data_IF_528658071155
#
_entry.id   IF_528658071155
#
_cell.length_a   1.000
_cell.length_b   1.000
_cell.length_c   1.000
_cell.angle_alpha   90.00
_cell.angle_beta   90.00
_cell.angle_gamma   90.00
#
_symmetry.space_group_name_H-M   'P 1'
#
loop_
_entity.id
_entity.type
_entity.pdbx_description
1 polymer ?
#
# COMPACT_ATOMS: atom_id res chain seq x y z
N UNK A 1 2.53 18.56 11.66
CA UNK A 1 1.29 18.90 12.41
C UNK A 1 1.52 18.04 13.80
N UNK A 2 1.14 18.67 14.92
CA UNK A 2 1.10 18.13 16.21
C UNK A 2 -0.12 17.00 16.23
N UNK A 3 0.47 16.01 16.70
CA UNK A 3 -0.61 14.83 17.41
C UNK A 3 -2.19 15.29 18.02
N UNK A 4 -3.10 14.60 17.73
CA UNK A 4 -4.37 15.22 18.28
C UNK A 4 -5.11 13.89 18.65
N UNK A 5 -5.76 13.58 20.51
CA UNK A 5 -6.67 12.68 20.28
C UNK A 5 -7.88 12.50 19.39
N UNK A 6 -8.42 11.15 18.73
CA UNK A 6 -9.55 11.35 18.29
C UNK A 6 -10.75 11.57 19.39
N UNK A 7 -10.87 11.47 20.08
CA UNK A 7 -11.82 11.68 21.44
C UNK A 7 -11.57 11.87 23.20
N UNK A 8 -10.77 12.88 23.08
CA UNK A 8 -10.53 13.15 24.17
C UNK A 8 -11.22 12.52 25.63
N UNK A 9 -12.59 12.90 25.04
CA UNK A 9 -13.51 11.90 26.20
C UNK A 9 -13.40 10.89 27.17
N UNK A 10 -12.52 9.77 26.51
CA UNK A 10 -11.61 8.82 27.15
C UNK A 10 -10.53 8.63 27.85
N UNK A 11 -9.86 10.12 27.09
CA UNK A 11 -8.23 9.50 27.48
C UNK A 11 -8.54 9.91 28.82
N UNK A 12 -8.52 10.64 30.00
CA UNK A 12 -8.33 11.04 31.14
C UNK A 12 -8.83 9.58 32.04
N UNK A 13 -10.07 8.53 31.84
CA UNK A 13 -9.72 7.40 32.18
C UNK A 13 -8.73 6.33 31.77
N UNK A 14 -8.39 6.29 30.38
CA UNK A 14 -7.37 5.09 30.07
C UNK A 14 -6.03 5.57 30.89
N UNK A 15 -5.65 6.89 30.57
CA UNK A 15 -4.51 7.46 31.89
C UNK A 15 -4.22 7.05 33.18
N UNK A 16 -5.74 7.22 33.83
CA UNK A 16 -5.59 6.31 34.92
C UNK A 16 -5.94 5.17 35.35
N UNK A 17 -6.85 4.26 34.17
CA UNK A 17 -6.03 2.78 34.25
C UNK A 17 -5.02 2.07 34.48
N UNK A 18 -3.91 2.72 33.12
CA UNK A 18 -2.87 2.81 32.91
C UNK A 18 -1.88 2.87 34.24
N UNK A 19 -1.93 3.94 34.89
CA UNK A 19 -1.37 4.71 35.83
C UNK A 19 -2.28 3.06 37.82
N UNK A 20 -3.09 2.82 37.60
CA UNK A 20 -3.11 2.07 38.45
C UNK A 20 -2.80 -0.06 38.14
N UNK A 21 -2.46 0.90 36.96
CA UNK A 21 -1.63 -0.47 36.23
C UNK A 21 -0.28 -1.02 36.50
N UNK A 22 0.33 0.17 36.91
CA UNK A 22 1.98 0.43 37.11
C UNK A 22 2.45 0.63 37.97
N UNK A 23 3.39 0.31 38.52
CA UNK A 23 4.40 0.15 39.51
C UNK A 23 6.36 0.14 39.05
N UNK A 24 6.28 0.81 40.29
CA UNK A 24 8.09 1.14 40.19
C UNK A 24 8.56 -0.03 41.28
N UNK A 25 9.42 -0.70 40.39
CA UNK A 25 10.46 -1.52 40.93
C UNK A 25 11.47 -1.44 42.02
N UNK A 26 12.03 -2.03 42.96
CA UNK A 26 13.35 -1.52 44.00
C UNK A 26 14.34 -0.89 43.06
N UNK A 27 14.48 -1.37 41.52
CA UNK A 27 15.52 -0.30 41.39
C UNK A 27 15.03 0.47 40.47
N UNK A 28 13.95 1.09 40.74
CA UNK A 28 13.27 2.32 39.89
C UNK A 28 12.53 2.19 38.32
N UNK A 29 12.95 0.74 37.75
CA UNK A 29 12.00 0.76 36.81
C UNK A 29 10.41 0.37 36.48
N UNK A 30 10.06 0.30 35.63
CA UNK A 30 8.29 0.30 35.40
C UNK A 30 8.31 -1.01 35.04
N UNK A 31 7.21 -1.65 36.33
CA UNK A 31 6.75 -3.17 35.99
C UNK A 31 5.16 -2.42 35.81
N UNK A 32 3.94 -3.30 34.93
CA UNK A 32 2.56 -3.37 35.03
C UNK A 32 2.08 -4.41 34.68
N UNK A 33 1.23 -4.48 35.11
CA UNK A 33 -0.11 -5.58 35.06
C UNK A 33 -0.23 -5.90 33.75
N UNK A 34 -0.39 -7.62 33.13
CA UNK A 34 -0.82 -7.53 32.01
C UNK A 34 -1.81 -6.87 31.30
N UNK A 35 -2.44 -6.30 31.91
CA UNK A 35 -4.01 -5.94 31.43
C UNK A 35 -3.79 -4.29 30.79
N UNK A 36 -2.42 -3.89 31.40
CA UNK A 36 -1.98 -2.52 30.89
C UNK A 36 -1.66 -2.75 29.34
N UNK A 37 -1.16 -3.87 28.51
CA UNK A 37 -0.93 -3.79 27.05
C UNK A 37 -2.58 -3.83 26.26
N UNK A 38 -3.54 -3.93 26.51
CA UNK A 38 -4.90 -3.62 26.27
C UNK A 38 -5.31 -2.16 25.96
N UNK A 39 -4.69 -1.23 27.02
CA UNK A 39 -4.86 -0.11 26.90
C UNK A 39 -3.60 0.73 26.67
N UNK A 40 -2.19 0.17 26.40
CA UNK A 40 -1.74 0.83 25.32
C UNK A 40 -1.76 0.76 23.85
N UNK A 41 -2.76 -0.40 23.44
CA UNK A 41 -3.07 -0.56 21.93
C UNK A 41 -4.06 0.47 22.06
N UNK A 42 -5.23 0.38 22.80
CA UNK A 42 -6.51 1.18 22.68
C UNK A 42 -6.08 2.84 22.82
N UNK A 43 -5.11 3.04 23.53
CA UNK A 43 -4.76 4.74 23.46
C UNK A 43 -4.30 5.08 22.09
N UNK A 44 -3.54 4.20 21.51
CA UNK A 44 -2.52 4.09 19.84
C UNK A 44 -3.79 4.43 18.78
N UNK A 45 -4.89 3.81 19.30
CA UNK A 45 -5.94 3.72 18.30
C UNK A 45 -6.50 5.11 18.51
N UNK A 46 -6.36 5.54 19.37
CA UNK A 46 -7.05 7.08 19.51
C UNK A 46 -6.09 8.39 19.40
N UNK A 47 -4.66 7.80 18.79
CA UNK A 47 -4.05 9.17 18.70
C UNK A 47 -4.20 9.49 17.40
N UNK A 48 -4.05 10.70 16.48
CA UNK A 48 -4.59 11.00 15.06
C UNK A 48 -2.74 11.86 15.24
N UNK A 49 -1.74 11.29 14.34
CA UNK A 49 -0.57 11.41 13.89
C UNK A 49 -0.48 11.29 12.40
N UNK A 50 0.44 12.29 11.91
CA UNK A 50 1.32 12.27 10.77
C UNK A 50 2.70 11.87 10.38
N UNK A 51 3.31 11.01 11.81
CA UNK A 51 4.78 10.60 11.69
C UNK A 51 4.92 9.52 11.17
N UNK A 52 6.26 10.18 10.08
CA UNK A 52 7.15 9.36 9.25
C UNK A 52 6.99 7.62 9.46
N UNK A 53 6.42 7.10 10.17
CA UNK A 53 7.72 6.02 11.18
C UNK A 53 5.97 4.66 10.95
N UNK A 54 6.92 3.65 10.99
CA UNK A 54 5.64 2.55 10.97
C UNK A 54 5.16 1.99 12.12
N UNK A 55 3.97 1.73 11.99
CA UNK A 55 2.74 1.20 13.32
C UNK A 55 3.67 0.84 14.45
N UNK A 56 4.29 -0.23 13.67
CA UNK A 56 4.98 -0.97 15.15
C UNK A 56 6.34 0.09 16.14
N UNK A 57 7.02 0.78 15.40
CA UNK A 57 8.23 1.74 16.16
C UNK A 57 6.85 2.83 16.36
N UNK A 58 5.93 3.11 15.67
CA UNK A 58 5.04 4.20 16.84
C UNK A 58 4.44 3.64 17.75
N UNK A 59 3.83 2.55 17.83
CA UNK A 59 3.49 1.67 18.91
C UNK A 59 4.39 1.79 20.11
N UNK A 60 5.01 1.21 19.88
CA UNK A 60 6.79 0.74 20.79
C UNK A 60 7.03 1.97 21.31
N UNK A 61 7.10 3.23 20.27
CA UNK A 61 7.60 4.63 20.75
C UNK A 61 6.48 5.20 21.97
N UNK A 62 5.14 5.28 21.45
CA UNK A 62 4.55 5.25 22.61
C UNK A 62 4.99 4.19 23.51
N UNK A 63 4.75 3.56 23.74
CA UNK A 63 4.66 2.64 25.18
C UNK A 63 6.18 3.36 25.77
N UNK A 64 7.06 3.10 25.37
CA UNK A 64 8.32 3.59 25.82
C UNK A 64 7.78 5.35 26.25
N UNK A 65 7.01 5.86 25.58
CA UNK A 65 6.77 7.24 26.29
C UNK A 65 6.08 7.47 27.36
N UNK A 66 4.89 6.27 27.41
CA UNK A 66 3.93 5.97 28.63
C UNK A 66 4.85 5.68 29.87
N UNK A 67 5.92 4.66 29.75
CA UNK A 67 6.99 4.26 30.56
C UNK A 67 8.01 5.90 31.55
N UNK A 68 7.84 6.69 30.49
CA UNK A 68 8.97 7.79 30.72
C UNK A 68 8.29 8.88 31.53
N UNK A 69 6.67 8.91 30.94
CA UNK A 69 5.93 9.82 31.55
C UNK A 69 5.55 9.29 33.10
N UNK A 70 4.92 8.02 33.38
CA UNK A 70 5.25 7.43 34.34
C UNK A 70 6.04 7.34 35.60
N UNK A 71 7.41 7.12 35.25
CA UNK A 71 8.71 7.71 35.71
C UNK A 71 8.70 9.20 36.46
N UNK A 72 8.59 9.69 35.51
CA UNK A 72 8.73 11.29 35.58
C UNK A 72 7.49 12.11 36.59
N UNK A 73 6.62 11.93 36.32
CA UNK A 73 5.03 12.62 37.23
C UNK A 73 4.16 11.51 37.30
N UNK A 74 4.23 10.09 37.29
CA UNK A 74 2.80 9.03 37.19
C UNK A 74 2.05 9.60 35.60
N UNK A 75 1.98 10.18 35.17
CA UNK A 75 1.28 10.72 34.25
C UNK A 75 0.23 11.65 34.24
N UNK A 76 0.56 12.59 34.82
CA UNK A 76 -0.33 13.31 35.50
C UNK A 76 -1.29 14.24 34.78
N UNK A 77 -0.86 14.48 33.29
CA UNK A 77 -1.24 15.11 32.67
C UNK A 77 -1.21 14.39 30.67
N UNK A 78 -2.65 14.02 30.02
CA UNK A 78 -2.51 13.27 29.11
C UNK A 78 -2.09 14.33 27.69
N UNK A 79 -2.05 15.45 27.90
CA UNK A 79 -1.21 16.34 26.80
C UNK A 79 -0.27 16.03 26.61
N UNK A 80 0.51 16.30 27.95
CA UNK A 80 2.32 16.27 28.25
C UNK A 80 2.81 14.78 27.54
N UNK A 81 1.71 13.77 27.72
CA UNK A 81 2.03 12.24 27.18
C UNK A 81 1.93 12.75 25.04
N UNK A 82 1.14 13.17 25.05
CA UNK A 82 1.25 13.05 23.19
C UNK A 82 2.63 14.27 22.47
N UNK A 83 2.93 15.38 23.74
CA UNK A 83 4.25 16.09 23.47
C UNK A 83 5.54 15.45 23.06
N UNK A 84 5.50 14.52 24.94
CA UNK A 84 6.48 13.52 24.95
C UNK A 84 6.72 12.10 23.62
N UNK A 85 5.58 11.93 23.21
CA UNK A 85 5.49 10.98 21.96
C UNK A 85 5.83 11.96 20.84
N UNK A 86 5.45 12.81 20.81
CA UNK A 86 5.82 13.76 19.36
C UNK A 86 7.13 13.63 19.40
N UNK A 87 7.44 13.89 20.51
CA UNK A 87 9.15 14.50 20.64
C UNK A 87 10.45 13.44 20.25
N UNK A 88 9.56 12.01 20.70
CA UNK A 88 10.21 11.06 20.82
C UNK A 88 9.85 10.64 19.20
N UNK A 89 8.99 10.66 18.36
CA UNK A 89 8.94 10.07 17.36
C UNK A 89 9.16 11.05 15.81
N UNK A 90 9.94 12.43 16.31
CA UNK A 90 10.51 13.18 15.62
C UNK A 90 11.85 13.06 15.67
N UNK A 91 12.70 12.29 17.14
CA UNK A 91 14.05 12.22 17.45
C UNK A 91 14.68 10.96 16.21
N UNK A 92 13.43 10.02 16.56
CA UNK A 92 13.35 8.80 15.54
C UNK A 92 13.43 9.00 14.38
N UNK A 93 12.28 9.43 13.54
CA UNK A 93 12.46 10.19 12.37
C UNK A 93 13.81 10.65 11.46
N UNK A 94 14.41 11.69 12.42
CA UNK A 94 16.18 12.11 12.00
C UNK A 94 16.76 11.17 12.65
N UNK A 95 17.10 10.39 12.97
CA UNK A 95 17.80 9.26 13.19
C UNK A 95 17.73 8.32 11.99
N UNK A 96 18.39 8.61 10.81
CA UNK A 96 18.00 7.95 9.23
C UNK A 96 19.55 6.89 8.92
N UNK A 97 19.49 5.23 8.73
CA UNK A 97 20.10 4.90 7.93
C UNK A 97 19.73 4.36 6.69
N UNK A 98 20.65 4.27 5.78
CA UNK A 98 20.60 3.50 4.73
C UNK A 98 20.94 2.14 4.40
N UNK A 99 20.38 1.43 4.61
CA UNK A 99 19.50 0.23 4.10
C UNK A 99 19.95 -0.60 2.68
N UNK A 100 19.68 -1.55 2.45
CA UNK A 100 19.76 -2.58 1.20
C UNK A 100 18.91 -3.69 1.53
N UNK A 101 17.56 -3.61 0.66
CA UNK A 101 16.92 -4.84 0.44
C UNK A 101 17.31 -5.71 -0.54
N UNK A 102 17.20 -7.19 -0.18
CA UNK A 102 17.66 -7.72 -1.33
C UNK A 102 16.49 -8.87 -1.15
N UNK A 103 16.18 -9.09 -2.31
CA UNK A 103 14.83 -10.01 -2.76
C UNK A 103 14.95 -10.63 -4.45
N UNK A 104 14.26 -11.37 -4.28
CA UNK A 104 14.15 -11.76 -5.84
C UNK A 104 12.54 -11.50 -6.56
N UNK A 105 12.75 -11.61 -7.93
CA UNK A 105 11.21 -11.49 -8.60
C UNK A 105 11.47 -12.51 -9.91
N UNK A 106 10.26 -12.97 -9.87
CA UNK A 106 10.01 -14.38 -10.78
C UNK A 106 10.17 -13.99 -12.51
N UNK A 107 11.32 -13.14 -12.66
CA UNK A 107 11.48 -12.76 -14.23
C UNK A 107 12.76 -13.46 -14.27
N UNK A 108 13.39 -13.60 -16.04
CA UNK A 108 14.19 -14.72 -16.23
C UNK A 108 15.01 -13.80 -16.87
N UNK A 109 16.52 -13.49 -16.69
CA UNK A 109 17.33 -12.89 -17.52
C UNK A 109 17.08 -11.47 -17.87
N UNK A 110 17.18 -10.31 -16.84
CA UNK A 110 17.02 -9.14 -17.57
C UNK A 110 18.28 -8.11 -17.16
N UNK A 111 19.01 -7.70 -18.41
CA UNK A 111 20.11 -6.94 -18.82
C UNK A 111 19.88 -6.14 -18.79
N UNK A 112 18.67 -5.61 -18.90
CA UNK A 112 18.23 -4.01 -18.73
C UNK A 112 17.37 -3.45 -18.38
N UNK A 113 16.96 -4.16 -17.56
CA UNK A 113 15.81 -3.39 -16.44
C UNK A 113 16.40 -1.86 -16.04
N UNK A 114 15.91 -0.68 -16.00
CA UNK A 114 16.35 0.54 -15.49
C UNK A 114 16.64 0.81 -14.51
N UNK A 115 17.06 1.42 -13.93
CA UNK A 115 17.37 1.51 -12.26
C UNK A 115 15.87 2.19 -12.02
N UNK A 116 15.19 2.22 -11.50
CA UNK A 116 13.90 2.54 -11.02
C UNK A 116 14.09 3.57 -9.54
N UNK A 117 14.04 4.97 -9.39
CA UNK A 117 13.37 5.61 -8.16
C UNK A 117 11.79 6.20 -7.65
N UNK A 118 11.08 5.38 -7.04
CA UNK A 118 10.39 5.71 -6.44
C UNK A 118 10.61 6.18 -4.85
N UNK A 119 9.57 7.54 -4.97
CA UNK A 119 9.82 7.47 -3.51
C UNK A 119 11.46 7.83 -3.16
N UNK A 120 12.01 8.08 -2.14
CA UNK A 120 13.16 8.08 -1.51
C UNK A 120 14.41 6.57 -2.17
N UNK A 121 13.68 5.71 -2.24
CA UNK A 121 13.58 4.30 -2.74
C UNK A 121 14.68 4.07 -4.05
N UNK A 122 15.57 3.59 -4.53
CA UNK A 122 16.33 3.77 -5.41
C UNK A 122 16.57 1.66 -5.85
N UNK A 123 15.64 1.29 -7.01
CA UNK A 123 15.59 -0.36 -7.20
C UNK A 123 16.83 -0.40 -8.13
N UNK A 124 17.44 -1.79 -8.10
CA UNK A 124 18.05 -2.18 -9.34
C UNK A 124 18.40 -3.98 -9.34
N UNK A 125 18.06 -4.00 -10.59
CA UNK A 125 18.06 -5.41 -10.84
C UNK A 125 19.37 -6.30 -11.31
N UNK A 126 19.29 -7.88 -10.67
CA UNK A 126 20.64 -7.92 -11.34
C UNK A 126 20.24 -9.57 -11.35
N UNK A 127 21.10 -9.92 -12.61
CA UNK A 127 20.83 -11.73 -12.54
C UNK A 127 22.23 -12.59 -11.88
N UNK A 128 22.63 -11.82 -11.00
CA UNK A 128 23.64 -12.44 -10.03
C UNK A 128 23.25 -11.58 -9.09
N UNK A 129 23.59 -12.45 -7.86
CA UNK A 129 23.73 -11.45 -6.86
C UNK A 129 25.39 -10.55 -6.44
N UNK A 130 24.91 -9.12 -6.46
CA UNK A 130 26.45 -8.44 -6.12
C UNK A 130 27.17 -9.48 -4.95
N UNK A 131 28.49 -9.25 -4.89
CA UNK A 131 29.10 -10.89 -4.62
C UNK A 131 29.43 -10.01 -2.54
N UNK A 132 29.53 -9.05 -2.85
CA UNK A 132 29.15 -8.00 -1.15
C UNK A 132 28.35 -8.93 -0.20
N UNK A 133 27.01 -8.97 -0.81
CA UNK A 133 26.04 -9.67 -0.37
C UNK A 133 25.62 -10.93 0.13
N UNK A 134 26.77 -11.53 -1.06
CA UNK A 134 26.94 -13.03 -0.87
C UNK A 134 26.61 -13.56 0.50
N UNK A 135 27.99 -13.92 1.22
CA UNK A 135 28.22 -14.43 2.55
C UNK A 135 27.42 -14.15 3.58
N UNK A 136 26.53 -12.62 3.37
CA UNK A 136 25.77 -12.17 4.68
C UNK A 136 24.62 -12.89 4.24
N UNK A 137 24.17 -13.15 2.96
CA UNK A 137 22.34 -13.66 3.15
C UNK A 137 22.50 -15.05 2.86
N UNK A 138 23.66 -15.36 2.47
CA UNK A 138 23.70 -17.39 2.17
C UNK A 138 24.03 -17.43 3.81
N UNK A 139 24.35 -16.84 4.85
CA UNK A 139 24.54 -17.40 6.01
C UNK A 139 22.94 -16.65 6.81
N UNK A 140 22.40 -16.14 5.99
CA UNK A 140 21.05 -15.30 6.61
C UNK A 140 19.70 -16.81 6.52
N UNK A 141 19.99 -16.67 5.04
CA UNK A 141 19.12 -18.02 4.44
C UNK A 141 19.26 -19.12 5.34
N UNK A 142 21.05 -19.90 5.97
CA UNK A 142 21.16 -21.30 6.09
C UNK A 142 21.12 -21.30 7.77
N UNK A 143 20.83 -20.39 8.58
CA UNK A 143 20.46 -20.15 9.91
C UNK A 143 19.25 -20.85 10.57
N UNK A 144 18.13 -20.85 9.56
CA UNK A 144 16.99 -21.38 9.87
C UNK A 144 16.72 -22.60 10.21
N UNK A 145 17.25 -23.46 10.92
CA UNK A 145 17.34 -24.92 10.43
C UNK A 145 16.21 -25.37 10.37
N UNK A 146 15.51 -24.75 10.58
CA UNK A 146 13.57 -25.46 10.57
C UNK A 146 12.74 -24.96 9.00
N UNK A 147 13.83 -24.31 8.37
CA UNK A 147 13.10 -23.52 7.11
C UNK A 147 14.12 -23.50 5.93
N UNK A 148 13.89 -24.21 5.11
CA UNK A 148 14.90 -24.69 3.71
C UNK A 148 14.99 -23.46 2.72
N UNK A 149 15.10 -22.59 3.40
CA UNK A 149 15.31 -21.03 2.60
C UNK A 149 16.28 -21.27 1.68
N UNK A 150 15.68 -21.27 0.30
CA UNK A 150 16.91 -21.18 -1.40
C UNK A 150 16.96 -19.90 -1.57
N UNK A 151 17.48 -19.41 -2.65
CA UNK A 151 17.02 -18.74 -3.75
C UNK A 151 16.43 -19.29 -4.77
N UNK A 152 15.44 -18.95 -4.96
CA UNK A 152 14.82 -19.55 -6.58
C UNK A 152 16.30 -19.37 -7.72
N UNK A 153 16.08 -20.21 -8.38
CA UNK A 153 16.61 -20.82 -9.45
C UNK A 153 15.78 -19.98 -11.12
N UNK A 154 16.41 -19.41 -11.47
CA UNK A 154 16.50 -18.52 -12.89
C UNK A 154 15.91 -16.63 -12.59
N UNK A 155 15.79 -16.96 -10.88
CA UNK A 155 15.15 -15.54 -10.50
C UNK A 155 15.58 -14.27 -10.76
N UNK A 156 15.75 -13.39 -11.16
CA UNK A 156 16.25 -11.97 -11.10
C UNK A 156 16.43 -11.09 -9.86
N UNK A 157 17.17 -11.27 -8.85
CA UNK A 157 17.81 -10.41 -7.77
C UNK A 157 17.23 -8.70 -7.70
N UNK A 158 16.54 -8.48 -7.08
CA UNK A 158 16.30 -7.17 -6.71
C UNK A 158 16.98 -6.59 -5.64
N UNK A 159 17.52 -5.58 -5.57
CA UNK A 159 18.33 -4.83 -4.84
C UNK A 159 18.10 -3.31 -4.64
N UNK A 160 17.36 -3.02 -3.48
CA UNK A 160 16.63 -2.10 -3.36
C UNK A 160 17.10 -0.96 -2.56
N UNK A 161 17.34 0.03 -2.39
CA UNK A 161 18.21 0.68 -1.38
C UNK A 161 17.13 2.08 -0.86
N UNK A 162 17.22 2.11 0.14
CA UNK A 162 16.24 2.81 1.19
C UNK A 162 17.02 3.57 2.64
N UNK A 163 16.65 4.46 2.48
CA UNK A 163 17.01 5.56 4.39
C UNK A 163 15.57 5.01 4.88
N UNK A 164 15.89 4.68 6.42
CA UNK A 164 14.73 4.88 7.71
C UNK A 164 15.39 4.56 8.56
N UNK A 165 14.29 5.04 9.40
CA UNK A 165 14.93 5.05 11.07
C UNK A 165 15.10 3.42 11.78
N UNK A 166 14.60 2.84 11.46
CA UNK A 166 15.17 1.30 11.89
C UNK A 166 14.57 0.76 10.23
N UNK A 167 15.35 -1.44 10.77
CA UNK A 167 15.21 -2.49 9.89
C UNK A 167 14.03 -2.83 9.20
N UNK A 168 12.74 -2.79 10.39
CA UNK A 168 11.48 -2.87 9.71
C UNK A 168 10.90 -1.88 8.99
N UNK A 169 10.75 0.01 9.26
CA UNK A 169 10.22 0.74 8.45
C UNK A 169 11.54 0.61 7.28
N UNK A 170 12.44 0.37 7.23
CA UNK A 170 13.04 -0.02 5.84
C UNK A 170 12.78 -1.00 4.93
N UNK A 171 12.69 -2.21 5.24
CA UNK A 171 12.29 -3.78 4.68
C UNK A 171 10.72 -2.85 4.35
N UNK A 172 9.50 -2.50 5.07
CA UNK A 172 8.27 -2.07 4.55
C UNK A 172 8.17 -1.31 3.23
N UNK A 173 9.68 0.24 3.61
CA UNK A 173 9.20 1.22 2.75
C UNK A 173 9.94 0.35 1.27
N UNK A 174 10.82 -0.29 1.16
CA UNK A 174 11.39 -1.30 0.34
C UNK A 174 10.58 -2.25 -0.56
N UNK A 175 10.02 -2.88 0.48
CA UNK A 175 8.52 -3.72 -0.20
C UNK A 175 7.51 -3.49 -0.58
N UNK A 176 7.38 -1.96 -0.62
CA UNK A 176 6.03 -1.06 -1.17
C UNK A 176 6.54 -0.66 -1.78
N UNK A 177 7.57 0.09 -2.86
CA UNK A 177 8.72 0.27 -3.75
C UNK A 177 8.38 -0.68 -4.51
N UNK A 178 9.03 -1.71 -4.16
CA UNK A 178 8.62 -2.90 -4.99
C UNK A 178 7.45 -3.64 -5.94
N UNK A 179 6.31 -3.60 -4.51
CA UNK A 179 5.07 -4.11 -4.69
C UNK A 179 4.23 -2.63 -6.19
N UNK A 180 5.06 -1.23 -5.69
CA UNK A 180 4.85 -0.21 -7.06
C UNK A 180 4.60 -0.94 -8.24
N UNK A 181 6.40 -0.79 -8.57
CA UNK A 181 6.74 -1.20 -9.51
C UNK A 181 6.40 -2.60 -9.93
N UNK A 182 5.93 -3.82 -9.37
CA UNK A 182 5.44 -5.18 -9.61
C UNK A 182 3.56 -4.85 -10.42
N UNK A 183 3.31 -3.93 -9.69
CA UNK A 183 1.56 -2.90 -10.18
C UNK A 183 1.87 -2.52 -11.28
N UNK A 184 2.43 -1.70 -11.78
CA UNK A 184 3.35 -1.09 -13.02
C UNK A 184 3.31 -1.57 -14.24
N UNK A 185 4.37 -2.86 -13.77
CA UNK A 185 4.85 -4.37 -14.75
C UNK A 185 2.97 -4.64 -14.93
N UNK A 186 2.15 -5.33 -13.80
CA UNK A 186 0.82 -6.16 -14.06
C UNK A 186 -0.29 -5.28 -15.13
N UNK A 187 -0.26 -3.99 -14.39
CA UNK A 187 -1.22 -3.35 -15.47
C UNK A 187 -0.81 -3.30 -17.17
N UNK A 188 0.99 -3.39 -17.92
CA UNK A 188 1.64 -3.66 -18.70
C UNK A 188 1.50 -4.89 -19.67
N UNK A 189 0.56 -5.92 -18.85
CA UNK A 189 0.62 -7.32 -18.63
C UNK A 189 -0.82 -7.09 -19.52
N UNK A 190 -1.43 -8.09 -21.28
CA UNK A 190 -2.26 -8.28 -21.68
C UNK A 190 -3.35 -9.45 -20.77
N UNK A 191 -4.09 -9.57 -20.04
CA UNK A 191 -5.03 -10.28 -19.37
C UNK A 191 -6.30 -10.79 -20.52
N UNK A 192 -5.82 -11.76 -20.68
CA UNK A 192 -6.89 -12.11 -21.98
C UNK A 192 -7.89 -13.69 -21.19
N UNK A 193 -8.88 -14.04 -21.24
CA UNK A 193 -10.08 -14.91 -20.80
C UNK A 193 -9.03 -16.30 -21.43
N UNK A 194 -9.40 -17.03 -20.83
CA UNK A 194 -8.80 -18.45 -21.65
C UNK A 194 -9.67 -19.75 -21.43
N UNK A 195 -10.23 -19.79 -22.99
CA UNK A 195 -11.40 -20.37 -23.02
C UNK A 195 -10.97 -22.01 -23.14
N UNK A 196 -9.92 -22.40 -23.11
CA UNK A 196 -9.65 -23.93 -23.06
C UNK A 196 -9.03 -24.74 -22.25
N UNK A 197 -9.78 -23.79 -20.59
CA UNK A 197 -9.20 -24.12 -19.49
C UNK A 197 -10.40 -24.95 -18.55
N UNK A 198 -10.03 -26.01 -17.99
CA UNK A 198 -10.99 -26.62 -16.99
C UNK A 198 -11.05 -25.94 -15.71
N UNK A 199 -9.71 -25.11 -14.99
CA UNK A 199 -10.29 -23.94 -14.20
C UNK A 199 -10.78 -23.06 -14.29
N UNK A 200 -11.72 -22.24 -13.01
CA UNK A 200 -12.12 -21.02 -13.74
C UNK A 200 -11.04 -19.99 -12.74
N UNK A 201 -10.11 -20.25 -12.23
CA UNK A 201 -8.88 -19.13 -11.77
C UNK A 201 -8.39 -19.06 -13.24
N UNK A 202 -7.74 -19.92 -14.04
CA UNK A 202 -7.32 -19.91 -15.33
C UNK A 202 -8.19 -19.12 -16.30
N UNK A 203 -9.27 -19.64 -15.85
CA UNK A 203 -10.26 -19.23 -17.15
C UNK A 203 -10.24 -17.52 -17.28
N UNK A 204 -10.12 -16.91 -16.30
CA UNK A 204 -10.17 -15.59 -15.62
C UNK A 204 -9.18 -15.17 -15.08
N UNK A 205 -7.88 -15.06 -14.97
CA UNK A 205 -6.37 -14.72 -14.69
C UNK A 205 -6.36 -13.53 -14.21
N UNK A 206 -6.63 -13.43 -12.81
CA UNK A 206 -6.54 -12.23 -11.78
C UNK A 206 -4.91 -12.01 -11.14
N UNK A 207 -4.62 -13.28 -10.79
CA UNK A 207 -2.62 -13.33 -9.98
C UNK A 207 -2.08 -12.02 -10.78
N UNK A 208 -1.10 -12.19 -9.75
CA UNK A 208 -0.02 -11.13 -10.20
C UNK A 208 1.01 -11.96 -11.25
N UNK A 209 1.57 -11.60 -12.12
CA UNK A 209 2.18 -12.20 -13.08
C UNK A 209 3.32 -12.36 -12.60
N UNK A 210 4.18 -11.11 -11.97
CA UNK A 210 5.47 -10.67 -11.72
C UNK A 210 5.10 -11.02 -10.11
N UNK A 211 5.57 -12.16 -9.53
CA UNK A 211 5.89 -12.46 -7.60
C UNK A 211 7.05 -12.45 -7.46
N UNK A 212 6.89 -12.05 -6.13
CA UNK A 212 7.95 -11.71 -5.70
C UNK A 212 8.59 -12.70 -4.68
N UNK A 213 10.01 -13.30 -5.18
CA UNK A 213 10.78 -14.28 -4.08
C UNK A 213 10.27 -14.36 -2.52
N UNK A 214 10.08 -15.51 -2.56
CA UNK A 214 9.95 -16.19 -0.55
C UNK A 214 10.76 -15.66 0.58
N UNK A 215 12.12 -14.89 0.41
CA UNK A 215 12.90 -14.45 1.43
C UNK A 215 13.46 -12.80 0.97
N UNK A 216 13.64 -12.01 1.82
CA UNK A 216 13.65 -10.61 1.82
C UNK A 216 15.21 -10.73 3.39
N UNK A 217 16.03 -10.12 2.82
CA UNK A 217 17.22 -9.82 3.60
C UNK A 217 17.43 -8.55 3.63
N UNK A 218 17.91 -7.82 4.62
CA UNK A 218 18.48 -6.42 4.60
C UNK A 218 19.67 -6.59 5.21
N UNK A 219 20.57 -5.30 4.31
CA UNK A 219 21.59 -5.32 4.71
C UNK A 219 22.12 -3.80 4.73
N UNK A 220 23.40 -3.92 5.26
CA UNK A 220 24.15 -2.26 5.37
C UNK A 220 24.98 -1.99 3.41
N UNK A 221 25.54 -0.88 3.67
CA UNK A 221 26.06 -0.32 2.13
C UNK A 221 27.04 -1.13 1.74
N UNK A 222 27.65 -1.52 2.98
CA UNK A 222 28.92 -2.13 2.96
C UNK A 222 28.95 -4.14 2.90
N UNK A 223 27.89 -4.45 3.10
CA UNK A 223 27.21 -5.99 2.93
C UNK A 223 27.15 -6.58 3.94
N UNK A 224 27.21 -5.95 5.09
CA UNK A 224 27.23 -6.67 6.28
C UNK A 224 25.67 -6.78 6.51
N UNK A 225 24.91 -8.03 7.33
CA UNK A 225 23.60 -7.69 7.77
C UNK A 225 22.99 -6.79 8.52
N UNK A 226 22.06 -6.16 8.24
CA UNK A 226 21.27 -4.97 8.93
C UNK A 226 20.15 -5.94 9.68
N UNK A 227 20.72 -6.36 11.15
CA UNK A 227 19.44 -6.89 11.75
C UNK A 227 19.87 -8.70 11.83
N UNK A 228 18.92 -9.51 12.39
CA UNK A 228 19.34 -10.85 12.96
C UNK A 228 18.73 -11.75 11.98
N UNK A 229 16.98 -11.44 11.17
CA UNK A 229 16.45 -12.39 10.99
C UNK A 229 16.10 -12.27 9.33
N UNK A 230 15.27 -12.68 8.82
CA UNK A 230 14.69 -12.56 7.46
C UNK A 230 13.19 -12.62 7.46
N UNK A 231 12.89 -11.59 6.12
CA UNK A 231 11.64 -11.18 5.96
C UNK A 231 10.92 -12.35 5.10
N UNK A 232 9.51 -13.10 5.36
CA UNK A 232 9.23 -14.12 4.67
C UNK A 232 8.18 -13.35 3.77
N UNK A 233 8.10 -13.31 2.52
CA UNK A 233 6.38 -13.52 1.62
C UNK A 233 5.59 -14.83 1.86
N UNK A 234 4.69 -14.60 2.61
CA UNK A 234 3.76 -15.69 2.75
C UNK A 234 2.99 -15.69 1.59
N UNK A 235 3.25 -14.94 0.72
CA UNK A 235 2.08 -15.25 -0.63
C UNK A 235 2.97 -15.33 -1.69
N UNK A 236 4.18 -16.14 -1.33
CA UNK A 236 5.42 -16.52 -2.08
C UNK A 236 4.59 -18.36 -2.74
N UNK A 237 4.35 -18.78 -4.17
CA UNK A 237 4.49 -19.42 -5.12
C UNK A 237 5.31 -19.95 -5.73
N UNK A 238 6.17 -21.46 -5.34
CA UNK A 238 7.20 -21.52 -6.52
C UNK A 238 6.42 -21.71 -7.84
N UNK A 239 6.56 -20.70 -8.66
CA UNK A 239 6.23 -20.64 -9.95
C UNK A 239 7.71 -20.54 -10.83
N UNK A 240 7.72 -21.18 -12.34
CA UNK A 240 8.73 -21.21 -12.55
C UNK A 240 9.14 -19.38 -13.34
N UNK A 241 10.62 -19.29 -13.46
CA UNK A 241 10.64 -17.66 -13.82
C UNK A 241 9.91 -17.59 -15.37
N UNK A 242 9.39 -15.87 -15.44
CA UNK A 242 8.56 -16.13 -16.32
C UNK A 242 10.05 -15.31 -17.26
N UNK A 243 9.95 -15.94 -18.74
CA UNK A 243 10.40 -15.33 -19.78
C UNK A 243 9.29 -14.36 -20.48
N UNK A 244 10.10 -13.21 -20.32
CA UNK A 244 9.33 -11.63 -21.27
C UNK A 244 9.72 -11.75 -22.73
N UNK A 245 7.86 -11.71 -23.54
CA UNK A 245 7.53 -11.64 -24.60
C UNK A 245 8.84 -10.76 -25.38
N UNK A 246 8.47 -9.63 -25.09
CA UNK A 246 9.15 -8.39 -25.50
C UNK A 246 9.50 -7.56 -24.01
N UNK A 247 11.19 -8.03 -23.87
CA UNK A 247 12.20 -7.15 -22.94
C UNK A 247 11.95 -5.65 -22.90
N UNK A 248 11.90 -5.22 -24.37
CA UNK A 248 12.17 -3.91 -24.65
C UNK A 248 11.21 -2.91 -24.45
N UNK A 249 9.90 -3.53 -25.38
CA UNK A 249 8.66 -2.66 -24.80
C UNK A 249 8.24 -2.51 -23.35
N UNK A 250 8.22 -3.72 -22.78
CA UNK A 250 7.81 -4.08 -21.09
C UNK A 250 8.49 -3.15 -20.59
N UNK A 251 10.34 -2.75 -20.82
CA UNK A 251 11.14 -1.53 -20.33
C UNK A 251 10.84 -0.38 -20.40
N UNK A 252 10.32 -0.37 -21.74
CA UNK A 252 9.84 1.07 -21.74
C UNK A 252 8.91 1.79 -21.72
N UNK A 253 7.77 0.74 -21.62
CA UNK A 253 6.09 0.71 -21.16
C UNK A 253 6.56 1.00 -19.47
N UNK A 254 7.19 0.26 -18.56
CA UNK A 254 7.99 0.74 -17.26
C UNK A 254 8.66 1.95 -16.93
N UNK A 255 9.45 2.36 -17.57
CA UNK A 255 9.93 3.94 -17.68
C UNK A 255 9.03 4.96 -17.74
N UNK A 256 8.15 4.64 -18.69
CA UNK A 256 7.55 5.83 -19.28
C UNK A 256 6.25 6.07 -18.04
N UNK A 257 5.95 4.81 -17.57
CA UNK A 257 4.70 5.05 -16.29
C UNK A 257 4.97 5.41 -15.11
N UNK A 258 6.58 5.14 -14.63
CA UNK A 258 7.32 5.52 -13.60
C UNK A 258 7.79 7.37 -14.08
N UNK A 259 7.93 7.49 -14.78
CA UNK A 259 8.14 8.94 -15.36
C UNK A 259 6.83 9.90 -15.07
N UNK A 260 5.89 8.98 -15.57
CA UNK A 260 4.74 9.87 -15.62
C UNK A 260 3.97 9.69 -13.88
N UNK A 261 3.95 8.65 -12.89
CA UNK A 261 3.71 8.94 -12.20
C UNK A 261 4.79 9.69 -11.24
N UNK A 262 5.70 9.65 -11.00
CA UNK A 262 6.28 10.99 -10.70
C UNK A 262 5.91 12.31 -10.57
N UNK A 263 5.00 12.61 -12.18
CA UNK A 263 4.89 13.86 -11.90
C UNK A 263 3.25 14.03 -11.66
N UNK A 264 2.19 12.74 -10.95
CA UNK A 264 1.41 12.81 -11.18
C UNK A 264 1.13 13.78 -9.39
N UNK A 265 -0.07 14.78 -9.83
CA UNK A 265 0.17 15.36 -8.02
C UNK A 265 -0.82 14.80 -6.97
N UNK A 266 -1.40 13.59 -7.17
CA UNK A 266 -1.80 12.80 -5.95
C UNK A 266 -1.68 11.78 -6.58
N UNK A 267 -0.07 11.70 -6.69
CA UNK A 267 1.45 10.33 -6.26
C UNK A 267 0.97 9.69 -5.18
N UNK A 268 0.62 10.17 -3.92
CA UNK A 268 0.27 9.28 -2.45
C UNK A 268 -0.51 8.35 -2.69
N UNK A 269 -1.97 8.55 -3.32
CA UNK A 269 -3.19 8.38 -3.45
C UNK A 269 -3.16 7.03 -4.48
N UNK A 270 -2.12 7.40 -5.44
CA UNK A 270 -1.95 6.50 -6.78
C UNK A 270 -1.23 5.33 -6.51
N UNK A 271 0.06 5.84 -5.74
CA UNK A 271 0.80 4.60 -4.81
C UNK A 271 0.48 3.59 -4.02
N UNK A 272 -0.48 4.17 -3.25
CA UNK A 272 -1.45 3.50 -2.36
C UNK A 272 -2.12 2.63 -3.20
N UNK A 273 -2.67 3.20 -3.93
CA UNK A 273 -4.03 2.25 -4.82
C UNK A 273 -2.86 1.18 -5.50
N UNK A 274 -1.63 1.53 -5.85
CA UNK A 274 -0.91 0.13 -6.79
C UNK A 274 -0.48 -0.74 -5.57
N UNK A 275 -0.04 -0.50 -4.51
CA UNK A 275 0.41 -1.52 -3.21
C UNK A 275 -0.82 -1.98 -3.52
N UNK A 276 -2.43 -1.50 -3.34
CA UNK A 276 -3.49 -2.55 -2.66
C UNK A 276 -3.67 -3.51 -3.61
N UNK A 277 -3.60 -2.58 -5.32
CA UNK A 277 -3.42 -3.95 -6.05
C UNK A 277 -2.69 -4.73 -6.63
N UNK A 278 -1.48 -5.14 -5.80
CA UNK A 278 -0.66 -6.01 -6.34
C UNK A 278 -1.01 -6.98 -5.16
N UNK A 279 -1.00 -6.84 -4.13
CA UNK A 279 -1.22 -6.99 -2.32
C UNK A 279 -2.38 -7.78 -2.52
N UNK A 280 -3.78 -7.26 -3.90
CA UNK A 280 -5.17 -8.26 -3.51
C UNK A 280 -4.29 -9.12 -4.85
N UNK A 281 -4.08 -9.21 -5.42
CA UNK A 281 -3.69 -9.88 -6.87
C UNK A 281 -2.55 -10.84 -6.74
N UNK A 282 -1.70 -10.71 -5.15
CA UNK A 282 -0.94 -11.93 -4.65
C UNK A 282 -1.49 -12.78 -3.71
N UNK A 283 -3.34 -12.38 -3.61
CA UNK A 283 -3.58 -13.03 -2.49
C UNK A 283 -4.23 -14.52 -3.63
N UNK A 284 -3.92 -15.66 -2.79
CA UNK A 284 -4.53 -17.02 -3.29
C UNK A 284 -5.97 -17.42 -3.01
N UNK A 285 -6.53 -16.68 -1.98
CA UNK A 285 -7.66 -17.50 -1.55
C UNK A 285 -8.80 -15.79 -2.62
N UNK A 286 -9.44 -16.37 -3.24
CA UNK A 286 -10.34 -15.63 -4.05
C UNK A 286 -11.06 -14.61 -3.70
N UNK A 287 -11.98 -14.79 -2.16
CA UNK A 287 -12.35 -14.11 -1.68
C UNK A 287 -11.67 -12.61 -1.26
N UNK A 288 -10.96 -12.79 -0.70
CA UNK A 288 -10.21 -12.52 0.30
C UNK A 288 -9.57 -11.27 -0.78
N UNK A 289 -8.94 -11.60 -1.80
CA UNK A 289 -8.61 -10.68 -3.30
C UNK A 289 -9.52 -10.10 -3.71
N UNK A 290 -11.31 -10.60 -3.66
CA UNK A 290 -12.24 -9.94 -3.77
C UNK A 290 -12.50 -8.47 -3.27
N UNK A 291 -12.51 -8.87 -1.84
CA UNK A 291 -12.41 -7.81 -1.36
C UNK A 291 -11.20 -6.87 -1.06
N UNK A 292 -9.95 -7.09 -1.25
CA UNK A 292 -9.03 -5.86 -1.70
C UNK A 292 -9.23 -5.52 -2.97
N UNK A 293 -9.61 -6.02 -3.90
CA UNK A 293 -10.02 -4.98 -5.42
C UNK A 293 -11.09 -4.14 -4.64
N UNK A 294 -12.16 -4.50 -4.35
CA UNK A 294 -13.00 -3.46 -4.45
C UNK A 294 -12.20 -2.62 -3.01
N UNK A 295 -11.82 -2.75 -1.91
CA UNK A 295 -11.38 -1.52 -1.06
C UNK A 295 -10.18 -0.55 -2.03
N UNK A 296 -9.50 -1.50 -3.07
CA UNK A 296 -8.50 -0.49 -4.40
C UNK A 296 -9.62 0.13 -4.96
N UNK A 297 -10.84 -0.21 -5.27
CA UNK A 297 -11.75 0.49 -6.32
C UNK A 297 -12.11 1.65 -5.41
N UNK A 298 -12.83 1.92 -4.00
CA UNK A 298 -12.56 2.73 -2.92
C UNK A 298 -11.72 3.78 -2.68
N UNK A 299 -10.27 3.66 -3.21
CA UNK A 299 -9.21 4.04 -2.74
C UNK A 299 -9.36 5.17 -4.44
N UNK A 300 -9.27 4.29 -5.57
CA UNK A 300 -9.20 4.97 -6.59
C UNK A 300 -10.37 6.22 -6.71
N UNK A 301 -11.38 5.48 -6.33
CA UNK A 301 -12.89 6.22 -6.32
C UNK A 301 -13.17 7.61 -4.84
N UNK A 302 -11.97 7.44 -4.16
CA UNK A 302 -11.75 8.19 -3.12
C UNK A 302 -13.30 8.43 -2.61
N UNK A 303 -13.70 7.30 -2.30
CA UNK A 303 -14.98 7.23 -1.08
C UNK A 303 -15.28 5.65 -0.80
N UNK A 304 -16.10 5.97 -0.15
CA UNK A 304 -16.60 4.29 0.85
C UNK A 304 -18.12 4.67 0.71
N UNK A 305 -18.60 5.45 0.56
CA UNK A 305 -20.12 5.00 0.07
C UNK A 305 -19.94 4.47 -1.31
N UNK A 306 -20.74 3.78 -1.94
CA UNK A 306 -20.84 2.43 -3.15
C UNK A 306 -22.09 3.13 -3.93
N UNK A 307 -22.42 4.11 -3.85
CA UNK A 307 -23.32 4.72 -4.89
C UNK A 307 -22.28 6.16 -5.84
N UNK A 308 -21.31 6.62 -5.13
CA UNK A 308 -20.43 7.79 -5.27
C UNK A 308 -19.50 6.89 -5.97
N UNK A 309 -19.21 5.61 -5.47
CA UNK A 309 -17.93 4.62 -6.28
C UNK A 309 -18.52 4.32 -7.24
N UNK A 310 -19.80 3.83 -7.24
CA UNK A 310 -20.22 3.17 -8.60
C UNK A 310 -20.76 4.37 -9.68
N UNK A 311 -20.92 5.33 -9.67
CA UNK A 311 -20.94 6.68 -10.33
C UNK A 311 -19.34 6.86 -10.97
N UNK A 312 -18.50 7.15 -10.19
CA UNK A 312 -17.46 7.25 -10.07
C UNK A 312 -16.23 6.67 -11.03
N UNK A 313 -16.25 5.06 -10.94
CA UNK A 313 -15.81 3.99 -11.64
C UNK A 313 -16.33 3.92 -13.14
N UNK A 314 -17.64 4.19 -13.14
CA UNK A 314 -18.45 4.15 -14.44
C UNK A 314 -18.60 5.26 -14.90
N UNK A 315 -17.99 6.12 -14.90
CA UNK A 315 -17.15 7.77 -15.35
C UNK A 315 -16.44 7.44 -16.67
N UNK A 316 -15.54 6.47 -16.56
CA UNK A 316 -14.13 5.74 -17.51
C UNK A 316 -15.12 5.30 -19.26
N UNK A 317 -16.44 4.82 -19.01
CA UNK A 317 -17.38 4.21 -19.89
C UNK A 317 -18.08 5.01 -20.66
N UNK A 318 -17.99 4.64 -22.05
CA UNK A 318 -19.01 5.08 -23.11
C UNK A 318 -20.67 4.42 -22.52
N UNK A 319 -21.18 3.12 -22.25
CA UNK A 319 -21.64 2.35 -22.01
C UNK A 319 -21.87 2.32 -20.44
N UNK A 320 -21.91 3.53 -20.00
CA UNK A 320 -22.13 3.79 -18.37
C UNK A 320 -23.34 2.94 -17.48
N UNK A 321 -24.71 2.63 -18.21
CA UNK A 321 -25.82 1.63 -17.69
C UNK A 321 -25.06 0.36 -17.27
N UNK A 322 -24.63 0.21 -18.50
CA UNK A 322 -23.94 -1.33 -18.54
C UNK A 322 -22.88 -1.28 -17.19
N UNK A 323 -21.71 -0.78 -17.46
CA UNK A 323 -20.73 -0.78 -16.42
C UNK A 323 -21.30 -0.43 -14.14
N UNK A 324 -22.64 0.19 -14.79
CA UNK A 324 -23.10 0.93 -13.32
C UNK A 324 -24.01 -0.85 -13.03
N UNK A 325 -24.76 -0.99 -14.00
CA UNK A 325 -25.06 -2.60 -13.89
C UNK A 325 -24.19 -3.99 -13.42
N UNK A 326 -23.08 -3.87 -13.65
CA UNK A 326 -21.97 -4.37 -13.35
C UNK A 326 -21.39 -4.66 -11.72
N UNK A 327 -20.90 -2.71 -11.71
CA UNK A 327 -20.75 -2.38 -10.53
C UNK A 327 -21.47 -2.82 -9.39
N UNK A 328 -23.02 -2.81 -9.30
CA UNK A 328 -23.95 -2.85 -8.32
C UNK A 328 -23.92 -4.36 -8.46
N UNK A 329 -23.78 -5.32 -9.52
CA UNK A 329 -23.75 -6.79 -9.22
C UNK A 329 -22.61 -7.11 -8.29
N UNK A 330 -21.31 -5.94 -8.71
CA UNK A 330 -20.07 -6.52 -7.78
C UNK A 330 -20.93 -6.01 -6.14
N UNK A 331 -21.36 -4.76 -5.85
CA UNK A 331 -21.76 -4.19 -4.49
C UNK A 331 -22.40 -5.06 -3.26
N UNK A 332 -23.50 -5.52 -4.63
CA UNK A 332 -24.61 -6.60 -4.10
C UNK A 332 -23.76 -7.76 -3.42
N UNK A 333 -22.56 -8.77 -4.03
CA UNK A 333 -22.38 -9.45 -4.29
C UNK A 333 -21.13 -9.40 -2.66
N UNK A 334 -20.63 -8.39 -2.75
CA UNK A 334 -20.02 -7.87 -1.73
C UNK A 334 -20.34 -7.66 -0.35
N UNK A 335 -21.38 -6.70 -0.63
CA UNK A 335 -23.17 -6.71 0.79
C UNK A 335 -23.28 -8.34 1.02
N UNK A 336 -23.59 -9.34 0.47
CA UNK A 336 -23.86 -10.74 0.67
C UNK A 336 -22.78 -11.10 1.11
N UNK A 337 -21.43 -11.44 0.65
CA UNK A 337 -20.52 -11.81 1.44
C UNK A 337 -20.00 -11.07 2.44
N UNK A 338 -20.33 -10.02 3.06
CA UNK A 338 -19.91 -9.88 4.22
C UNK A 338 -20.96 -9.84 5.27
N UNK A 339 -21.79 -9.61 5.25
CA UNK A 339 -23.39 -9.64 5.85
C UNK A 339 -23.82 -10.68 5.65
N UNK A 340 -24.00 -12.19 5.20
CA UNK A 340 -24.42 -13.36 4.82
C UNK A 340 -23.47 -14.32 4.86
N UNK A 341 -22.15 -14.28 4.84
CA UNK A 341 -20.84 -14.79 5.08
C UNK A 341 -21.05 -16.31 3.48
N UNK A 342 -21.82 -16.01 2.96
CA UNK A 342 -21.67 -16.82 1.93
C UNK A 342 -20.14 -16.13 0.69
N UNK A 343 -20.03 -17.11 -0.13
CA UNK A 343 -18.95 -16.82 -0.89
C UNK A 343 -19.74 -16.23 -2.06
N UNK A 344 -18.90 -15.23 -3.53
CA UNK A 344 -19.76 -14.52 -3.87
C UNK A 344 -19.73 -15.47 -5.17
N UNK A 345 -21.03 -15.87 -5.77
CA UNK A 345 -20.87 -16.74 -6.84
C UNK A 345 -20.14 -16.01 -8.32
N UNK A 346 -19.28 -16.97 -8.91
CA UNK A 346 -18.60 -16.91 -10.01
C UNK A 346 -17.19 -15.41 -9.26
N UNK A 347 -16.52 -15.98 -8.79
CA UNK A 347 -15.51 -15.17 -7.56
C UNK A 347 -14.63 -14.71 -8.31
N UNK A 348 -14.47 -15.60 -9.73
CA UNK A 348 -13.26 -15.42 -10.31
C UNK A 348 -13.20 -13.93 -11.40
N UNK A 349 -14.52 -14.33 -12.03
CA UNK A 349 -15.27 -13.68 -12.61
C UNK A 349 -15.19 -12.20 -12.36
N UNK A 350 -15.99 -12.14 -11.20
CA UNK A 350 -15.57 -10.82 -10.26
C UNK A 350 -14.47 -10.18 -10.16
N UNK A 351 -13.41 -11.17 -9.70
CA UNK A 351 -12.21 -10.42 -9.15
C UNK A 351 -11.38 -10.00 -10.46
N UNK A 352 -11.85 -10.82 -12.02
CA UNK A 352 -11.32 -10.46 -13.28
C UNK A 352 -12.16 -9.17 -14.06
N UNK A 353 -13.50 -8.77 -13.66
CA UNK A 353 -13.77 -7.37 -13.97
C UNK A 353 -13.61 -6.14 -13.10
N UNK A 354 -13.56 -6.28 -11.48
CA UNK A 354 -12.69 -5.16 -10.85
C UNK A 354 -11.37 -5.13 -11.30
N UNK A 355 -10.39 -5.90 -11.40
CA UNK A 355 -8.79 -5.63 -12.07
C UNK A 355 -9.39 -5.04 -13.23
N UNK A 356 -10.29 -5.24 -14.14
CA UNK A 356 -10.36 -4.24 -15.72
C UNK A 356 -10.75 -2.95 -15.31
N UNK A 357 -11.61 -3.20 -14.28
CA UNK A 357 -11.82 -1.44 -13.78
C UNK A 357 -10.55 -0.51 -13.22
N UNK A 358 -10.17 -1.22 -11.94
CA UNK A 358 -8.78 -0.69 -11.63
C UNK A 358 -7.78 -0.45 -12.79
N UNK A 359 -7.18 -1.16 -13.38
CA UNK A 359 -6.42 -0.91 -13.91
C UNK A 359 -6.88 0.18 -15.43
N UNK A 360 -7.87 0.82 -15.70
CA UNK A 360 -8.42 1.55 -16.42
C UNK A 360 -8.37 3.08 -15.64
N UNK A 361 -8.85 3.31 -14.06
CA UNK A 361 -8.43 3.66 -13.60
C UNK A 361 -7.15 4.20 -13.36
N UNK A 362 -6.51 3.30 -12.66
CA UNK A 362 -5.07 3.37 -13.12
C UNK A 362 -4.32 4.41 -13.69
N UNK A 363 -4.52 3.86 -15.07
CA UNK A 363 -3.63 3.98 -16.21
C UNK A 363 -3.94 5.37 -16.78
N UNK A 364 -5.68 5.93 -16.27
CA UNK A 364 -5.83 7.21 -16.17
C UNK A 364 -5.17 8.13 -15.65
N UNK A 365 -4.78 7.96 -13.93
CA UNK A 365 -4.55 8.52 -13.04
C UNK A 365 -3.01 8.69 -13.22
N UNK A 366 -2.08 7.94 -13.67
CA UNK A 366 -0.85 7.75 -14.24
C UNK A 366 -1.26 9.02 -15.16
N UNK A 367 -1.84 8.52 -16.31
CA UNK A 367 -1.70 9.61 -17.77
C UNK A 367 -2.10 11.11 -17.46
N UNK A 368 -2.66 11.10 -16.25
CA UNK A 368 -2.92 12.80 -16.27
C UNK A 368 -3.64 13.37 -17.61
N UNK A 369 -4.38 12.95 -18.37
CA UNK A 369 -4.35 13.44 -19.71
C UNK A 369 -5.16 15.37 -19.56
N UNK A 370 -5.68 15.47 -18.52
CA UNK A 370 -6.43 16.99 -18.51
C UNK A 370 -5.84 18.15 -17.18
N UNK A 371 -4.23 17.23 -17.12
CA UNK A 371 -2.97 18.06 -15.97
C UNK A 371 -4.03 18.41 -14.67
N UNK A 372 -4.87 17.94 -14.27
CA UNK A 372 -5.11 18.55 -12.75
C UNK A 372 -4.09 18.61 -11.75
N UNK A 373 -4.32 19.28 -10.49
CA UNK A 373 -3.32 19.50 -10.18
C UNK A 373 -3.45 19.17 -8.30
N UNK A 374 -4.83 18.84 -8.47
CA UNK A 374 -4.87 17.82 -6.44
C UNK A 374 -5.90 16.85 -6.56
N UNK A 375 -5.87 15.88 -5.76
CA UNK A 375 -6.62 15.02 -5.64
C UNK A 375 -8.09 15.55 -5.77
N UNK A 376 -8.40 16.56 -5.45
CA UNK A 376 -9.94 17.02 -4.87
C UNK A 376 -10.48 17.33 -6.65
N UNK A 377 -9.42 17.75 -7.29
CA UNK A 377 -9.93 18.11 -9.05
C UNK A 377 -10.16 17.14 -9.77
N UNK A 378 -9.73 15.58 -9.54
CA UNK A 378 -9.50 14.61 -10.35
C UNK A 378 -11.16 13.78 -9.35
N UNK A 379 -11.54 14.14 -8.24
CA UNK A 379 -12.53 14.03 -7.85
C UNK A 379 -13.72 14.48 -7.81
N UNK A 380 -13.20 15.50 -8.26
CA UNK A 380 -14.67 16.78 -8.72
C UNK A 380 -14.97 16.32 -10.28
N UNK A 381 -14.28 16.14 -11.07
CA UNK A 381 -14.09 15.50 -12.48
C UNK A 381 -14.64 14.55 -12.20
N UNK A 382 -14.34 13.06 -11.88
CA UNK A 382 -15.50 11.73 -11.93
C UNK A 382 -16.73 11.55 -10.87
N UNK A 383 -16.96 12.96 -10.33
CA UNK A 383 -18.31 13.01 -9.31
C UNK A 383 -19.17 13.78 -10.54
N UNK A 384 -19.05 14.53 -11.70
CA UNK A 384 -19.47 15.28 -12.34
C UNK A 384 -21.37 14.03 -13.22
N UNK A 385 -21.66 14.89 -13.05
CA UNK A 385 -23.01 13.90 -14.24
C UNK A 385 -22.50 14.19 -15.74
N UNK A 386 -22.85 12.97 -16.85
CA UNK A 386 -22.39 12.73 -17.85
C UNK A 386 -23.80 12.44 -18.97
N UNK A 387 -24.67 12.60 -18.43
CA UNK A 387 -26.29 12.84 -19.12
C UNK A 387 -26.03 14.24 -20.01
N UNK A 388 -26.10 14.20 -21.20
CA UNK A 388 -26.19 15.31 -22.14
C UNK A 388 -26.87 16.51 -21.57
N UNK A 389 -28.01 16.08 -21.32
CA UNK A 389 -29.30 17.23 -20.87
C UNK A 389 -28.51 17.69 -19.14
N UNK A 390 -28.10 16.97 -18.62
CA UNK A 390 -27.76 17.48 -17.23
C UNK A 390 -26.35 18.55 -17.76
N UNK A 391 -25.46 18.25 -18.29
CA UNK A 391 -24.26 18.64 -18.62
C UNK A 391 -25.05 20.22 -19.71
N UNK A 392 -26.03 20.29 -20.49
CA UNK A 392 -26.33 21.78 -20.97
C UNK A 392 -26.72 22.16 -19.77
N UNK A 393 -27.66 21.70 -19.18
CA UNK A 393 -27.94 22.49 -17.99
C UNK A 393 -27.47 23.07 -16.83
N UNK A 394 -25.80 22.48 -16.60
CA UNK A 394 -25.35 23.17 -15.66
C UNK A 394 -24.19 23.87 -16.52
N UNK A 395 -23.87 23.80 -17.49
CA UNK A 395 -23.47 25.10 -18.65
C UNK A 395 -24.16 26.02 -18.41
N UNK A 396 -25.42 25.98 -18.90
CA UNK A 396 -26.17 27.73 -19.05
C UNK A 396 -26.18 28.17 -17.67
N UNK A 397 -26.45 27.06 -16.66
CA UNK A 397 -26.37 27.67 -15.23
C UNK A 397 -25.02 28.68 -14.97
N UNK A 398 -24.08 27.84 -15.26
CA UNK A 398 -22.71 28.19 -14.72
C UNK A 398 -22.85 30.32 -15.61
N UNK A 399 -23.18 29.55 -17.04
CA UNK A 399 -23.37 31.26 -17.65
C UNK A 399 -24.10 32.13 -17.30
N UNK A 400 -24.97 31.69 -16.58
CA UNK A 400 -26.22 32.39 -16.19
C UNK A 400 -25.34 33.12 -14.45
N UNK A 401 -24.63 32.65 -14.30
CA UNK A 401 -23.63 32.65 -12.67
C UNK A 401 -22.68 33.69 -13.03
N UNK A 402 -21.96 33.44 -14.21
CA UNK A 402 -20.66 34.72 -15.16
C UNK A 402 -21.28 35.81 -15.27
N UNK A 403 -22.76 35.61 -15.86
CA UNK A 403 -23.26 36.93 -16.66
C UNK A 403 -23.58 37.48 -14.75
N UNK A 404 -24.31 37.40 -14.00
CA UNK A 404 -24.68 38.10 -12.79
C UNK A 404 -23.16 38.63 -11.93
N UNK A 405 -22.64 37.45 -11.57
CA UNK A 405 -21.05 38.19 -11.14
C UNK A 405 -20.19 39.57 -12.34
N UNK A 406 -20.62 39.57 -12.96
CA UNK A 406 -20.11 40.90 -13.82
C UNK A 406 -18.41 40.13 -15.04
N UNK A 407 -18.56 39.19 -14.90
CA UNK A 407 -17.59 38.28 -15.66
C UNK A 407 -18.05 38.02 -16.96
N UNK A 408 -17.84 38.68 -17.97
CA UNK A 408 -18.26 38.38 -19.43
C UNK A 408 -17.46 37.06 -20.12
N UNK A 409 -18.56 36.09 -20.71
CA UNK A 409 -17.47 35.26 -21.32
C UNK A 409 -16.35 35.69 -22.26
N UNK A 410 -15.21 35.33 -22.57
CA UNK A 410 -13.89 35.77 -23.57
C UNK A 410 -14.21 34.33 -24.68
#
# INVERSE_FOLDING_TARGET
MKSTWINPAYISELVNTIRDCYSLTSDGNVSYKIQATFFFDTIFGLIKHNHKLDENTLHSTLKETIDKCYKKNKISNHNDLLLEFDKSCNLKAKKQETYKLITQINIKNIYKLPTVNINDCRISFHNTLPKKYYTARHYQLTRNEESDFKNQESYTFVCITTSAANTEHAVNNAIDTLSCVRALLQIGFKKNRQLITTSKEREYPTKSVVQCGEVHTLHHLNGKRAGDGCWINLSFEDNPALTLKSPPKTLEHLRKNVSRLKKCPYITATISALINYIDATDRADPELRFMKLWSTLERLTMTHESAALIKRASFFYQDRILHQAILESLRTSRNTHIHGGHPPINIELKNFQLCAFIEHLVAFFIMNPFKFSTTDDIKNLISLPTQAINLKTQIAMLKTVQKFIGESPR
#
